data_IF_431086085017
#
_entry.id   IF_431086085017
#
_cell.length_a   1.000
_cell.length_b   1.000
_cell.length_c   1.000
_cell.angle_alpha   90.00
_cell.angle_beta   90.00
_cell.angle_gamma   90.00
#
_symmetry.space_group_name_H-M   'P 1'
#
loop_
_entity.id
_entity.type
_entity.pdbx_description
1 polymer ?
#
# COMPACT_ATOMS: atom_id res chain seq x y z
N UNK A 1 1.34 14.13 -14.60
CA UNK A 1 1.30 15.90 -13.96
C UNK A 1 1.41 15.74 -12.44
N UNK A 2 1.97 16.35 -12.48
CA UNK A 2 2.74 16.44 -10.82
C UNK A 2 1.45 17.49 -9.89
N UNK A 3 0.61 16.49 -9.32
CA UNK A 3 -0.60 17.23 -7.88
C UNK A 3 0.14 18.06 -7.08
N UNK A 4 -0.82 19.70 -7.02
CA UNK A 4 -0.18 20.19 -6.02
C UNK A 4 -0.25 19.55 -4.58
N UNK A 5 -0.06 20.27 -3.61
CA UNK A 5 -0.21 19.49 -2.03
C UNK A 5 -1.73 19.69 -2.04
N UNK A 6 -3.01 20.70 -2.14
CA UNK A 6 -4.09 20.83 -1.89
C UNK A 6 -4.68 19.79 -2.83
N UNK A 7 -4.48 19.31 -3.83
CA UNK A 7 -5.04 17.88 -4.71
C UNK A 7 -4.75 16.69 -4.19
N UNK A 8 -3.40 16.76 -3.53
CA UNK A 8 -2.80 15.25 -2.95
C UNK A 8 -3.50 15.40 -1.92
N UNK A 9 -4.25 16.12 -0.96
CA UNK A 9 -4.72 16.32 0.54
C UNK A 9 -6.04 15.75 0.18
N UNK A 10 -6.88 16.51 -0.94
CA UNK A 10 -7.80 16.52 -1.70
C UNK A 10 -8.25 15.45 -2.05
N UNK A 11 -7.61 14.39 -2.81
CA UNK A 11 -8.13 12.65 -3.23
C UNK A 11 -7.98 11.78 -2.27
N UNK A 12 -6.75 12.11 -1.35
CA UNK A 12 -6.83 11.26 -0.14
C UNK A 12 -8.03 11.59 1.00
N UNK A 13 -8.66 12.68 1.07
CA UNK A 13 -9.84 13.04 2.15
C UNK A 13 -10.87 12.42 1.39
N UNK A 14 -11.11 12.18 -0.25
CA UNK A 14 -12.12 12.03 -0.74
C UNK A 14 -11.97 10.13 -0.50
N UNK A 15 -10.58 9.37 -0.63
CA UNK A 15 -10.36 8.48 -0.45
C UNK A 15 -11.24 7.76 0.85
N UNK A 16 -10.89 8.59 2.16
CA UNK A 16 -11.37 8.21 3.16
C UNK A 16 -12.72 8.35 3.58
N UNK A 17 -13.63 9.09 2.86
CA UNK A 17 -14.87 9.83 2.28
C UNK A 17 -15.67 8.22 2.27
N UNK A 18 -14.76 7.73 0.77
CA UNK A 18 -15.34 6.64 0.21
C UNK A 18 -14.97 5.33 1.01
N UNK A 19 -14.41 5.17 1.83
CA UNK A 19 -13.91 4.08 2.99
C UNK A 19 -15.03 4.12 3.59
N UNK A 20 -15.35 5.33 4.01
CA UNK A 20 -16.12 5.57 5.66
C UNK A 20 -17.35 4.90 5.05
N UNK A 21 -18.03 5.54 4.13
CA UNK A 21 -19.42 5.66 2.92
C UNK A 21 -19.50 3.99 2.79
N UNK A 22 -18.83 3.09 2.65
CA UNK A 22 -18.26 1.89 2.34
C UNK A 22 -18.60 0.91 3.64
N UNK A 23 -18.16 1.42 4.72
CA UNK A 23 -18.27 0.88 5.92
C UNK A 23 -19.02 1.13 6.32
N UNK A 24 -20.02 2.43 6.10
CA UNK A 24 -21.46 2.45 6.40
C UNK A 24 -22.60 1.61 6.06
N UNK A 25 -22.54 1.42 4.26
CA UNK A 25 -23.45 1.04 3.56
C UNK A 25 -23.59 -0.74 4.57
N UNK A 26 -21.87 -1.41 4.54
CA UNK A 26 -21.82 -3.01 5.11
C UNK A 26 -22.50 -2.90 6.71
N UNK A 27 -22.43 -1.81 7.65
CA UNK A 27 -22.47 -2.12 9.14
C UNK A 27 -24.43 -2.50 9.12
N UNK A 28 -24.65 -2.31 8.08
CA UNK A 28 -26.54 -2.78 7.87
C UNK A 28 -26.77 -4.42 8.18
N UNK A 29 -25.20 -5.17 7.70
CA UNK A 29 -25.70 -6.54 7.46
C UNK A 29 -24.77 -7.24 8.61
N UNK A 30 -25.79 -7.79 9.48
CA UNK A 30 -25.16 -8.58 10.91
C UNK A 30 -23.63 -9.38 10.54
N UNK A 31 -23.60 -10.23 9.34
CA UNK A 31 -22.74 -10.90 9.50
C UNK A 31 -21.34 -10.46 9.13
N UNK A 32 -21.24 -9.27 8.69
CA UNK A 32 -19.69 -8.31 8.82
C UNK A 32 -18.91 -8.12 10.39
N UNK A 33 -20.06 -7.94 11.09
CA UNK A 33 -19.96 -7.61 12.37
C UNK A 33 -18.64 -8.31 13.10
N UNK A 34 -18.83 -9.82 12.78
CA UNK A 34 -18.00 -10.65 13.12
C UNK A 34 -16.75 -10.36 12.90
N UNK A 35 -16.64 -9.71 11.60
CA UNK A 35 -15.21 -9.66 11.16
C UNK A 35 -14.56 -8.01 11.54
N UNK A 36 -15.78 -7.56 11.80
CA UNK A 36 -15.82 -5.93 11.89
C UNK A 36 -14.96 -5.73 13.68
N UNK A 37 -15.62 -6.26 14.82
CA UNK A 37 -15.16 -6.79 15.82
C UNK A 37 -14.33 -7.31 16.27
N UNK A 38 -13.83 -8.38 15.38
CA UNK A 38 -12.85 -9.17 15.94
C UNK A 38 -11.46 -8.02 16.39
N UNK A 39 -10.58 -7.99 17.30
CA UNK A 39 -9.49 -7.62 17.90
C UNK A 39 -8.52 -7.54 17.29
N UNK A 40 -7.71 -5.91 16.12
CA UNK A 40 -7.03 -6.12 15.20
C UNK A 40 -5.63 -6.99 16.14
N UNK A 41 -5.17 -7.71 15.20
CA UNK A 41 -3.42 -8.30 15.08
C UNK A 41 -2.98 -7.13 14.61
N UNK A 42 -1.67 -7.18 15.39
CA UNK A 42 -0.17 -5.83 15.62
C UNK A 42 -0.86 -5.42 13.75
N UNK A 43 -0.64 -6.13 12.53
CA UNK A 43 -0.45 -5.38 11.61
C UNK A 43 -1.80 -4.89 10.77
N UNK A 44 -3.15 -5.14 11.88
CA UNK A 44 -4.25 -4.54 11.02
C UNK A 44 -4.41 -3.01 11.54
N UNK A 45 -3.35 -2.93 12.99
CA UNK A 45 -3.69 -1.53 13.62
C UNK A 45 -3.50 -0.17 12.95
N UNK A 46 -2.50 -0.59 11.54
CA UNK A 46 -2.47 0.24 10.81
C UNK A 46 -3.52 0.82 9.81
N UNK A 47 -3.80 1.58 9.41
CA UNK A 47 -4.95 2.45 8.54
C UNK A 47 -4.55 1.47 7.33
N UNK A 48 -3.49 0.95 6.37
CA UNK A 48 -3.58 0.01 5.39
C UNK A 48 -4.50 -1.67 6.28
N UNK A 49 -4.21 -1.96 7.32
CA UNK A 49 -4.70 -2.82 8.29
C UNK A 49 -6.68 -2.41 7.98
N UNK A 50 -6.95 -1.70 8.35
CA UNK A 50 -8.09 -1.19 8.48
C UNK A 50 -9.32 -1.43 7.23
N UNK A 51 -8.61 -1.08 6.44
CA UNK A 51 -8.92 -1.47 4.77
C UNK A 51 -8.67 -2.77 4.44
N UNK A 52 -7.76 -3.22 4.71
CA UNK A 52 -7.32 -5.01 4.47
C UNK A 52 -8.96 -5.43 5.37
N UNK A 53 -9.26 -5.12 6.43
CA UNK A 53 -10.42 -5.87 7.42
C UNK A 53 -11.85 -5.02 6.07
N UNK A 54 -11.87 -4.04 5.85
CA UNK A 54 -12.84 -3.94 5.74
C UNK A 54 -13.18 -3.98 4.07
N UNK A 55 -12.37 -4.68 3.60
CA UNK A 55 -12.33 -5.45 1.88
C UNK A 55 -12.70 -6.95 2.55
N UNK A 56 -12.24 -7.70 3.33
CA UNK A 56 -12.34 -8.66 4.09
C UNK A 56 -13.96 -8.62 4.74
N UNK A 57 -14.64 -7.80 4.98
CA UNK A 57 -16.35 -7.69 5.83
C UNK A 57 -16.62 -7.38 3.97
N UNK A 58 -16.34 -6.77 3.59
CA UNK A 58 -17.16 -6.47 2.28
C UNK A 58 -17.22 -8.24 1.43
N UNK A 59 -16.29 -9.24 1.72
CA UNK A 59 -16.67 -10.33 1.21
C UNK A 59 -17.32 -11.15 1.53
N UNK A 60 -17.31 -11.34 3.22
CA UNK A 60 -18.95 -12.03 4.08
C UNK A 60 -19.89 -11.25 4.16
N UNK A 61 -20.06 -9.71 3.15
CA UNK A 61 -21.18 -9.30 3.30
C UNK A 61 -21.74 -9.71 1.75
N UNK A 62 -20.72 -9.64 0.69
CA UNK A 62 -21.05 -10.25 -0.54
C UNK A 62 -21.86 -11.88 -0.76
N UNK A 63 -21.37 -12.36 0.54
CA UNK A 63 -21.56 -13.95 0.92
C UNK A 63 -23.39 -14.05 1.10
N UNK A 64 -23.78 -13.41 1.79
CA UNK A 64 -24.76 -13.02 2.94
C UNK A 64 -25.81 -12.29 1.76
N UNK A 65 -25.23 -11.86 0.56
CA UNK A 65 -26.03 -10.56 -0.19
C UNK A 65 -26.60 -12.19 -1.08
N UNK A 66 -26.42 -13.30 -1.42
CA UNK A 66 -26.42 -14.07 -2.29
C UNK A 66 -27.41 -14.52 -1.90
N UNK A 67 -27.81 -14.63 -0.13
CA UNK A 67 -28.67 -15.61 0.49
C UNK A 67 -30.10 -14.83 0.48
N UNK A 68 -30.06 -13.02 0.63
CA UNK A 68 -30.75 -12.32 1.45
C UNK A 68 -30.92 -11.21 0.14
N UNK A 69 -32.00 -10.38 -0.66
CA UNK A 69 -32.18 -9.62 -1.17
C UNK A 69 -31.73 -8.37 -1.18
N UNK A 70 -32.23 -8.11 -0.11
CA UNK A 70 -32.12 -6.65 0.77
C UNK A 70 -30.76 -6.23 0.91
N UNK A 71 -29.70 -6.98 1.23
CA UNK A 71 -28.80 -6.75 1.11
C UNK A 71 -27.72 -6.29 -0.30
N UNK A 72 -28.47 -6.70 -1.18
CA UNK A 72 -27.76 -6.63 -3.04
C UNK A 72 -27.85 -5.17 -3.33
N UNK A 73 -28.41 -4.07 -2.44
CA UNK A 73 -28.24 -2.83 -2.40
C UNK A 73 -27.44 -2.16 -2.18
N UNK A 74 -27.14 -2.80 -0.82
CA UNK A 74 -25.97 -2.27 0.33
C UNK A 74 -24.51 -2.73 -0.17
N UNK A 75 -24.20 -3.86 -0.73
CA UNK A 75 -23.17 -4.29 -0.90
C UNK A 75 -23.07 -3.60 -2.36
N UNK A 76 -23.90 -3.61 -3.31
CA UNK A 76 -23.57 -2.60 -4.61
C UNK A 76 -23.14 -1.03 -4.36
N UNK A 77 -23.71 -0.87 -3.45
CA UNK A 77 -23.19 0.41 -3.26
C UNK A 77 -21.62 0.79 -2.37
N UNK A 78 -21.54 -0.05 -1.51
CA UNK A 78 -20.43 -0.31 -0.81
C UNK A 78 -19.14 -1.25 -1.90
N UNK A 79 -19.11 -1.76 -2.61
CA UNK A 79 -18.47 -1.67 -3.88
C UNK A 79 -18.35 -1.16 -4.72
N UNK A 80 -19.13 -0.37 -5.43
CA UNK A 80 -18.89 1.13 -6.27
C UNK A 80 -18.05 1.79 -5.57
N UNK A 81 -18.10 2.36 -4.01
CA UNK A 81 -17.14 3.29 -3.29
C UNK A 81 -15.97 2.62 -3.08
N UNK A 82 -16.07 1.30 -2.80
CA UNK A 82 -14.34 0.88 -2.60
C UNK A 82 -13.70 0.92 -4.27
N UNK A 83 -14.02 0.65 -5.00
CA UNK A 83 -14.08 0.37 -6.37
C UNK A 83 -13.47 1.78 -6.71
N UNK A 84 -14.05 3.51 -6.55
CA UNK A 84 -13.47 4.36 -6.70
C UNK A 84 -12.61 4.86 -5.76
N UNK A 85 -12.55 4.43 -4.45
CA UNK A 85 -11.41 4.47 -4.02
C UNK A 85 -10.37 4.05 -4.62
N UNK A 86 -10.19 3.10 -4.91
CA UNK A 86 -8.67 2.67 -5.24
C UNK A 86 -8.32 3.43 -6.60
N UNK A 87 -9.41 3.65 -7.50
CA UNK A 87 -9.35 4.62 -8.45
C UNK A 87 -8.91 5.31 -8.21
N UNK A 88 -9.16 6.31 -7.01
CA UNK A 88 -8.36 7.83 -6.78
C UNK A 88 -6.90 7.53 -5.96
N UNK A 89 -6.67 5.73 -5.37
CA UNK A 89 -5.67 5.69 -4.74
C UNK A 89 -4.84 5.71 -5.74
N UNK A 90 -4.94 4.70 -6.73
CA UNK A 90 -4.25 4.72 -8.06
C UNK A 90 -3.96 6.31 -8.38
N UNK A 91 -4.36 6.57 -8.65
CA UNK A 91 -4.01 8.68 -9.50
C UNK A 91 -3.18 8.72 -8.40
N UNK A 92 -3.44 8.73 -6.72
CA UNK A 92 -2.77 9.77 -5.91
C UNK A 92 -1.26 8.98 -6.12
N UNK A 93 -1.40 7.62 -6.17
CA UNK A 93 -0.01 7.02 -6.43
C UNK A 93 0.87 7.05 -7.71
N UNK A 94 -0.03 7.00 -8.70
CA UNK A 94 1.04 7.65 -9.83
C UNK A 94 1.49 8.90 -9.80
N UNK A 95 0.57 10.14 -9.07
CA UNK A 95 1.32 11.64 -9.02
C UNK A 95 2.81 11.71 -8.48
N UNK A 96 3.03 10.46 -7.78
CA UNK A 96 4.24 9.97 -7.33
C UNK A 96 4.98 9.23 -8.28
N UNK A 97 4.93 8.94 -9.34
CA UNK A 97 5.85 8.22 -10.09
C UNK A 97 6.83 8.56 -10.17
N UNK A 98 7.52 9.77 -10.03
CA UNK A 98 9.14 10.18 -10.48
C UNK A 98 9.95 10.37 -8.98
N UNK A 99 9.21 9.77 -7.78
CA UNK A 99 10.01 9.42 -6.77
C UNK A 99 10.38 8.17 -6.95
N UNK A 100 9.31 7.40 -7.04
CA UNK A 100 10.21 5.77 -7.37
C UNK A 100 11.55 5.89 -8.54
N UNK A 101 11.26 6.28 -9.74
CA UNK A 101 12.05 7.11 -10.58
C UNK A 101 13.64 7.62 -10.16
N UNK A 102 13.34 8.26 -9.47
CA UNK A 102 14.27 8.95 -8.72
C UNK A 102 15.18 8.23 -7.80
N UNK A 103 14.24 7.70 -6.66
CA UNK A 103 14.94 6.03 -5.66
C UNK A 103 15.48 5.27 -6.73
N UNK A 104 14.81 4.46 -7.31
CA UNK A 104 15.17 3.69 -8.37
C UNK A 104 17.28 3.69 -8.90
N UNK A 105 17.28 4.75 -9.14
CA UNK A 105 18.61 5.50 -10.05
C UNK A 105 19.66 5.03 -8.93
N UNK A 106 19.49 5.46 -7.77
CA UNK A 106 20.79 5.31 -6.67
C UNK A 106 20.35 3.79 -6.08
N UNK A 107 19.61 2.95 -6.70
CA UNK A 107 19.56 1.68 -5.78
C UNK A 107 19.92 0.72 -7.12
N UNK A 108 20.06 0.74 -8.65
CA UNK A 108 20.70 0.28 -9.73
C UNK A 108 21.97 -0.71 -9.19
N UNK A 109 22.05 -1.89 -9.14
CA UNK A 109 22.82 -2.73 -9.10
C UNK A 109 23.11 -3.69 -9.63
N UNK A 110 23.89 -4.52 -9.96
CA UNK A 110 23.85 -5.84 -11.28
C UNK A 110 23.19 -6.92 -10.17
N UNK A 111 22.02 -6.71 -9.33
CA UNK A 111 21.03 -7.46 -9.16
C UNK A 111 19.74 -7.05 -9.59
N UNK A 112 19.37 -6.18 -10.03
CA UNK A 112 18.47 -5.57 -10.52
C UNK A 112 18.15 -4.30 -11.44
N UNK A 113 17.54 -4.53 -12.38
CA UNK A 113 17.70 -3.15 -13.45
C UNK A 113 16.69 -1.89 -13.33
N UNK A 114 17.16 -0.69 -13.45
CA UNK A 114 16.35 0.48 -13.49
C UNK A 114 14.60 0.29 -13.56
N UNK A 115 14.45 -0.49 -15.20
CA UNK A 115 12.65 -0.68 -14.56
C UNK A 115 11.84 -1.21 -13.97
N UNK A 116 12.84 -2.43 -13.48
CA UNK A 116 12.11 -3.70 -12.29
C UNK A 116 12.22 -2.69 -10.99
N UNK A 117 13.22 -1.79 -10.74
CA UNK A 117 13.18 -0.99 -9.35
C UNK A 117 11.83 0.11 -9.92
N UNK A 118 11.66 0.52 -10.69
CA UNK A 118 10.98 1.39 -11.16
C UNK A 118 9.43 0.69 -10.91
N UNK A 119 9.09 -0.65 -11.45
CA UNK A 119 7.82 -1.34 -10.82
C UNK A 119 7.57 -1.63 -9.60
N UNK A 120 8.87 -2.39 -8.82
CA UNK A 120 8.88 -2.04 -7.82
C UNK A 120 8.37 -1.39 -7.04
N UNK A 121 9.31 -0.22 -7.41
CA UNK A 121 8.58 1.34 -6.33
C UNK A 121 7.19 1.83 -6.70
N UNK A 122 6.51 1.32 -7.64
CA UNK A 122 5.17 1.76 -8.17
C UNK A 122 4.19 0.70 -7.13
N UNK A 123 4.86 -0.44 -6.66
CA UNK A 123 4.37 -1.41 -5.54
C UNK A 123 4.12 -0.42 -4.44
N UNK A 124 4.99 -0.13 -3.73
CA UNK A 124 5.83 0.48 -2.93
C UNK A 124 5.29 2.18 -2.98
N UNK A 125 4.66 2.59 -4.18
CA UNK A 125 3.95 3.98 -4.07
C UNK A 125 2.20 3.67 -3.79
N UNK A 126 2.14 1.93 -4.36
CA UNK A 126 0.38 2.17 -3.95
C UNK A 126 0.39 1.54 -2.51
N UNK A 127 1.21 0.83 -1.67
CA UNK A 127 1.51 0.37 0.22
C UNK A 127 1.18 1.70 0.45
N UNK A 128 2.27 2.74 -0.17
CA UNK A 128 2.16 4.15 0.67
C UNK A 128 0.81 4.85 0.37
N UNK A 129 0.15 4.41 -0.44
CA UNK A 129 -1.47 5.51 -1.06
C UNK A 129 -2.02 4.86 0.34
N UNK A 130 -2.15 3.53 0.12
CA UNK A 130 -3.53 2.99 1.22
C UNK A 130 -2.97 3.16 2.54
N UNK A 131 -2.07 3.92 3.07
CA UNK A 131 -1.71 3.95 4.44
C UNK A 131 -1.62 5.97 4.33
N UNK A 132 -1.99 6.73 3.54
CA UNK A 132 -1.29 7.83 3.75
C UNK A 132 -2.32 8.99 4.14
N UNK A 133 -2.33 9.79 4.98
CA UNK A 133 -3.00 10.25 6.27
C UNK A 133 -2.94 11.84 5.74
N UNK A 134 -4.22 12.39 5.19
CA UNK A 134 -3.94 13.34 4.69
C UNK A 134 -4.09 14.98 5.86
N UNK A 135 -4.11 14.38 7.61
CA UNK A 135 -4.16 15.15 8.34
C UNK A 135 -3.05 15.71 8.68
N UNK A 136 -1.93 15.29 8.56
CA UNK A 136 -0.77 15.28 8.78
C UNK A 136 0.33 16.80 7.90
N UNK A 137 -0.71 17.07 7.06
CA UNK A 137 -0.35 18.17 6.24
C UNK A 137 0.76 18.12 5.56
N UNK A 138 1.17 17.02 5.35
CA UNK A 138 2.92 17.10 4.40
C UNK A 138 2.18 16.18 2.62
N UNK A 139 3.08 16.60 2.21
CA UNK A 139 2.96 15.90 0.80
C UNK A 139 3.44 14.35 0.75
N UNK A 140 2.49 13.78 -0.05
CA UNK A 140 2.05 12.17 -0.47
C UNK A 140 4.08 11.65 -0.80
N UNK A 141 4.32 12.53 -1.58
CA UNK A 141 5.53 12.26 -1.88
C UNK A 141 6.59 12.38 -1.19
N UNK A 142 6.74 13.03 -0.34
CA UNK A 142 7.54 13.43 0.94
C UNK A 142 7.16 12.06 2.06
N UNK A 143 6.12 11.86 2.17
CA UNK A 143 6.09 10.11 2.61
C UNK A 143 6.08 9.15 2.23
N UNK A 144 5.89 8.97 0.41
CA UNK A 144 6.06 7.74 0.29
C UNK A 144 7.18 7.06 -0.38
N UNK A 145 7.94 8.20 -0.40
CA UNK A 145 10.08 8.14 -0.58
C UNK A 145 10.32 6.84 0.46
N UNK A 146 10.22 6.74 1.69
CA UNK A 146 10.39 5.80 2.28
C UNK A 146 9.58 4.94 2.29
N UNK A 147 8.50 4.25 1.85
CA UNK A 147 8.05 2.91 1.30
C UNK A 147 8.52 2.60 0.12
N UNK A 148 8.31 3.44 -1.04
CA UNK A 148 9.68 3.65 -2.13
C UNK A 148 10.61 2.74 -1.87
N UNK A 149 11.30 3.38 -1.53
CA UNK A 149 12.95 2.60 -0.67
C UNK A 149 12.97 1.69 -0.03
N UNK A 150 11.91 1.28 0.97
CA UNK A 150 12.09 0.16 1.55
C UNK A 150 11.45 -1.34 0.70
N UNK A 151 10.49 -1.14 -0.46
CA UNK A 151 9.96 -1.97 -1.10
C UNK A 151 10.93 -2.64 -2.33
N UNK A 152 11.77 -1.26 -2.49
CA UNK A 152 12.93 -1.71 -3.84
C UNK A 152 13.96 -2.56 -3.00
N UNK A 153 14.81 -1.96 -1.79
CA UNK A 153 15.40 -2.83 -0.73
C UNK A 153 15.01 -4.03 -0.53
N UNK A 154 13.94 -4.16 0.10
CA UNK A 154 13.23 -5.81 0.03
C UNK A 154 13.22 -6.15 -1.66
N UNK A 155 12.96 -5.72 -2.49
CA UNK A 155 13.02 -6.91 -3.85
C UNK A 155 14.11 -6.97 -3.97
N UNK A 156 15.37 -6.24 -4.35
CA UNK A 156 16.37 -6.94 -4.54
C UNK A 156 17.00 -7.74 -4.04
N UNK A 157 16.80 -7.63 -2.26
CA UNK A 157 17.30 -8.84 -0.94
C UNK A 157 16.65 -10.07 -1.59
N UNK A 158 15.02 -9.99 -1.91
CA UNK A 158 14.44 -11.11 -2.42
C UNK A 158 14.34 -11.72 -3.57
N UNK A 159 14.74 -10.94 -4.74
CA UNK A 159 14.28 -11.05 -5.81
C UNK A 159 15.15 -11.26 -6.94
N UNK A 160 16.46 -10.04 -6.68
CA UNK A 160 17.74 -9.96 -7.11
C UNK A 160 18.49 -10.81 -7.33
N UNK A 161 18.34 -12.25 -6.64
CA UNK A 161 19.29 -12.94 -6.26
C UNK A 161 18.46 -14.63 -7.08
N UNK A 162 19.02 -15.44 -8.18
CA UNK A 162 18.79 -16.56 -8.39
C UNK A 162 18.12 -17.60 -7.05
N UNK A 163 18.94 -16.94 -6.44
CA UNK A 163 18.48 -18.43 -5.11
C UNK A 163 18.10 -17.32 -4.07
N UNK A 164 16.98 -16.98 -3.77
CA UNK A 164 16.82 -16.61 -2.31
C UNK A 164 17.67 -16.40 -1.28
N UNK A 165 17.71 -16.12 -0.58
CA UNK A 165 18.90 -15.44 0.55
C UNK A 165 17.62 -14.87 1.76
N UNK A 166 17.86 -15.12 2.97
CA UNK A 166 17.02 -14.95 3.86
C UNK A 166 18.15 -13.08 4.55
N UNK A 167 16.74 -12.33 5.09
CA UNK A 167 17.49 -10.91 4.51
C UNK A 167 18.82 -11.05 6.00
N UNK A 168 18.68 -11.74 7.14
CA UNK A 168 20.05 -11.75 8.18
C UNK A 168 21.19 -12.17 7.22
N UNK A 169 21.02 -12.97 6.39
CA UNK A 169 21.97 -13.43 5.50
C UNK A 169 22.54 -12.45 4.38
N UNK A 170 21.85 -12.23 3.96
CA UNK A 170 22.40 -10.37 2.87
C UNK A 170 23.07 -9.58 3.88
N UNK A 171 22.45 -9.24 4.81
CA UNK A 171 23.00 -7.79 5.37
C UNK A 171 24.06 -8.77 6.05
N UNK A 172 24.61 -9.50 6.50
CA UNK A 172 25.94 -10.42 7.17
C UNK A 172 26.85 -10.00 5.81
N UNK A 173 26.69 -10.70 4.66
CA UNK A 173 27.08 -10.11 3.46
C UNK A 173 27.40 -8.85 3.25
N UNK A 174 26.45 -7.56 3.22
CA UNK A 174 26.64 -6.29 3.12
C UNK A 174 27.55 -6.27 3.98
N UNK A 175 27.94 -6.22 5.13
CA UNK A 175 28.73 -6.33 6.37
C UNK A 175 30.15 -6.47 5.89
N UNK A 176 30.43 -7.66 6.00
CA UNK A 176 31.78 -8.02 5.54
C UNK A 176 32.06 -7.72 3.86
N UNK A 177 31.37 -7.22 2.91
CA UNK A 177 31.49 -6.70 1.40
C UNK A 177 32.53 -5.08 2.16
N UNK A 178 31.55 -4.51 3.17
CA UNK A 178 32.18 -3.16 3.60
C UNK A 178 33.48 -3.34 4.51
N UNK A 179 33.58 -4.25 5.31
CA UNK A 179 34.54 -4.09 6.48
C UNK A 179 35.70 -4.63 5.14
N UNK A 180 35.64 -5.61 4.04
CA UNK A 180 36.84 -6.08 3.17
C UNK A 180 37.38 -4.96 2.39
N UNK A 181 36.48 -3.71 2.21
CA UNK A 181 36.40 -2.36 1.58
C UNK A 181 37.29 -1.69 2.33
N UNK A 182 37.59 -1.91 3.66
CA UNK A 182 38.32 -1.20 4.43
C UNK A 182 39.67 -1.45 5.07
N UNK A 183 39.58 -2.92 5.27
CA UNK A 183 41.02 -3.53 5.37
C UNK A 183 42.01 -3.55 3.42
N UNK A 184 41.14 -3.31 2.29
CA UNK A 184 41.96 -3.18 1.59
C UNK A 184 42.84 -1.64 1.16
N UNK A 185 42.33 -0.54 1.92
CA UNK A 185 42.57 0.77 2.06
C UNK A 185 43.34 1.11 3.23
#
# INVERSE_FOLDING_TARGET
MKLSLEQEISIAREIAELEETALQCILHIPETLSVLNEEPSRPERTKAGSIDRLERALEVAHKASQETHSYKTWVAQANKAIKNSERLRWNLAMSAKHVARGEARKLVCALMEEEDLIQEGCIGLMRAAKRFDPDRGIRFSTYARWWVRAQMTRAIETTGRMVRLPGGAVEQIRNLRRVAERMEQ
#
